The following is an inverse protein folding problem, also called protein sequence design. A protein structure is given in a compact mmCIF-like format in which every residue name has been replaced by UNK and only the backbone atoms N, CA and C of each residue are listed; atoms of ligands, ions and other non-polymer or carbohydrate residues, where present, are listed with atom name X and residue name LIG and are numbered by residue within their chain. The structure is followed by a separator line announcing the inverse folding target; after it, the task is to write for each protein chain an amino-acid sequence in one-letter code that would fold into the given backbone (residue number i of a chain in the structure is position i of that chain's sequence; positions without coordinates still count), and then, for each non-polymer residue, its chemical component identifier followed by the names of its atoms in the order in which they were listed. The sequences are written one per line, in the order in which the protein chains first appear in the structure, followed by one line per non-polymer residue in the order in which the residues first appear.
data_IF_987864021503
#
_entry.id   IF_987864021503
#
_cell.length_a   1.000
_cell.length_b   1.000
_cell.length_c   1.000
_cell.angle_alpha   90.00
_cell.angle_beta   90.00
_cell.angle_gamma   90.00
#
_symmetry.space_group_name_H-M   'P 1'
#
loop_
_entity.id
_entity.type
_entity.pdbx_description
1 polymer ?
#
# COMPACT_ATOMS: atom_id res chain seq x y z
N UNK A 1 9.15 24.61 3.12
CA UNK A 1 8.95 24.56 4.45
C UNK A 1 7.82 24.13 4.61
N UNK A 2 6.96 24.91 4.28
CA UNK A 2 5.34 24.25 4.90
C UNK A 2 4.83 23.36 4.87
N UNK A 3 4.87 22.42 3.64
CA UNK A 3 4.47 21.40 3.78
C UNK A 3 4.86 20.84 4.58
N UNK A 4 6.01 20.51 4.85
CA UNK A 4 6.85 19.43 5.75
C UNK A 4 6.04 20.10 7.40
N UNK A 5 5.96 21.31 7.55
CA UNK A 5 5.48 21.65 8.66
C UNK A 5 3.62 21.22 9.08
N UNK A 6 3.41 21.52 7.86
CA UNK A 6 1.80 21.15 7.78
C UNK A 6 1.54 19.31 8.14
N UNK A 7 2.81 18.25 7.90
CA UNK A 7 2.36 17.03 8.36
C UNK A 7 2.35 16.78 9.79
N UNK A 8 1.66 16.48 10.60
CA UNK A 8 1.19 16.19 11.99
C UNK A 8 1.67 14.64 12.25
N UNK A 9 1.58 13.98 13.08
CA UNK A 9 1.22 12.54 13.36
C UNK A 9 0.31 12.54 14.14
N UNK A 10 -0.88 11.30 13.50
CA UNK A 10 -1.89 11.31 13.83
C UNK A 10 -2.07 9.81 14.31
N UNK A 11 -1.76 9.26 16.02
CA UNK A 11 -1.76 8.19 16.62
C UNK A 11 -3.09 7.61 16.01
N UNK A 12 -4.06 7.93 16.04
CA UNK A 12 -5.41 6.88 16.51
C UNK A 12 -5.74 7.06 14.68
N UNK A 13 -4.94 7.49 14.13
CA UNK A 13 -5.15 6.90 11.99
C UNK A 13 -3.45 6.03 12.00
N UNK A 14 -2.22 6.11 11.93
CA UNK A 14 -1.59 5.50 11.81
C UNK A 14 -0.20 5.28 12.54
N UNK A 15 0.84 4.35 12.48
CA UNK A 15 1.90 4.27 13.42
C UNK A 15 2.75 5.53 13.22
N UNK A 16 3.74 5.40 14.11
CA UNK A 16 4.94 6.51 14.00
C UNK A 16 5.74 6.15 13.12
N UNK A 17 5.75 5.06 12.40
CA UNK A 17 6.95 4.92 11.64
C UNK A 17 6.26 5.04 9.89
N UNK A 18 4.55 4.92 9.78
CA UNK A 18 4.60 5.53 8.90
C UNK A 18 4.57 7.17 8.87
N UNK A 19 4.19 7.70 9.83
CA UNK A 19 4.51 9.29 9.63
C UNK A 19 5.52 9.26 9.35
N UNK A 20 6.86 9.12 10.00
CA UNK A 20 8.13 9.49 9.70
C UNK A 20 8.86 8.93 8.41
N UNK A 21 8.39 7.93 7.76
CA UNK A 21 8.51 7.99 6.39
C UNK A 21 7.96 8.79 5.49
N UNK A 22 6.60 8.57 5.60
CA UNK A 22 6.14 10.66 4.75
C UNK A 22 6.83 11.75 5.23
N UNK A 23 7.01 12.38 6.27
CA UNK A 23 7.75 13.83 6.40
C UNK A 23 8.70 13.57 6.17
N UNK A 24 9.34 12.14 6.21
CA UNK A 24 11.25 12.11 5.78
C UNK A 24 11.10 12.35 4.05
N UNK A 25 10.10 11.57 3.60
CA UNK A 25 10.22 11.51 2.00
C UNK A 25 10.24 13.00 1.30
N UNK A 26 8.96 13.70 2.36
CA UNK A 26 9.30 15.40 2.44
C UNK A 26 10.56 15.98 2.74
N UNK A 27 11.09 15.66 3.22
CA UNK A 27 12.35 16.78 3.91
C UNK A 27 13.47 16.13 2.86
N UNK A 28 13.50 14.63 2.29
CA UNK A 28 14.76 14.78 1.42
C UNK A 28 15.11 15.60 0.16
N UNK A 29 13.89 16.12 -0.03
CA UNK A 29 14.24 16.97 -1.16
C UNK A 29 14.88 18.47 -0.65
N UNK A 30 15.25 18.71 0.20
CA UNK A 30 15.93 19.69 0.97
C UNK A 30 17.24 19.23 1.88
N UNK A 31 18.07 18.15 1.90
CA UNK A 31 19.43 18.24 2.23
C UNK A 31 19.34 18.48 3.35
N UNK A 32 18.69 18.33 4.67
CA UNK A 32 18.84 18.72 5.94
C UNK A 32 19.88 18.44 6.71
N UNK A 33 20.69 18.74 7.36
CA UNK A 33 21.46 18.00 9.00
C UNK A 33 20.45 16.86 9.33
N UNK A 34 20.88 15.70 10.02
CA UNK A 34 20.16 14.91 10.55
C UNK A 34 19.56 15.18 11.91
N UNK A 35 20.15 16.56 12.94
CA UNK A 35 19.34 16.90 13.23
C UNK A 35 18.40 17.73 13.41
N UNK A 36 18.02 19.05 12.53
CA UNK A 36 16.88 19.36 12.00
C UNK A 36 15.78 18.16 11.39
N UNK A 37 15.78 17.08 10.73
CA UNK A 37 15.26 16.04 10.64
C UNK A 37 14.50 15.71 11.77
N UNK A 38 15.37 15.73 12.94
CA UNK A 38 14.88 15.15 14.02
C UNK A 38 14.05 16.31 14.74
N UNK A 39 14.25 17.37 15.01
CA UNK A 39 13.86 18.56 15.63
C UNK A 39 12.15 18.85 14.28
N UNK A 40 12.43 18.21 13.20
CA UNK A 40 11.20 18.34 12.44
C UNK A 40 10.20 17.23 12.35
N UNK A 41 10.56 16.12 12.81
CA UNK A 41 9.97 15.22 13.02
C UNK A 41 9.04 15.26 14.62
N UNK A 42 9.71 15.77 15.37
CA UNK A 42 9.54 16.10 16.58
C UNK A 42 8.49 17.38 16.66
N UNK A 43 8.39 18.15 16.13
CA UNK A 43 7.84 19.14 16.13
C UNK A 43 6.51 19.06 15.27
N UNK A 44 6.02 17.65 14.34
CA UNK A 44 4.84 17.13 14.12
C UNK A 44 4.07 16.28 14.98
N UNK A 45 4.16 15.97 16.08
CA UNK A 45 4.06 14.96 17.19
C UNK A 45 3.32 16.83 18.59
N UNK A 46 1.42 16.27 18.26
CA UNK A 46 0.61 16.75 19.14
C UNK A 46 0.25 16.74 20.08
N UNK A 47 0.57 15.01 20.91
CA UNK A 47 0.60 15.06 22.20
C UNK A 47 1.99 15.75 23.16
N UNK A 48 1.32 16.34 23.87
CA UNK A 48 2.52 17.24 24.52
C UNK A 48 3.87 16.28 25.60
N UNK A 49 2.71 15.39 25.94
CA UNK A 49 3.65 14.18 26.76
C UNK A 49 4.40 13.50 26.39
N UNK A 50 4.17 12.97 24.96
CA UNK A 50 5.06 12.41 23.81
C UNK A 50 6.11 12.81 23.46
N UNK A 51 6.06 14.64 23.08
CA UNK A 51 6.62 15.56 22.37
C UNK A 51 7.99 15.51 23.31
N UNK A 52 7.14 15.99 24.68
CA UNK A 52 8.35 16.22 26.02
C UNK A 52 9.60 15.30 26.07
N UNK A 53 8.74 13.61 25.68
CA UNK A 53 9.83 12.47 25.88
C UNK A 53 10.86 12.31 24.55
N UNK A 54 10.46 13.02 23.23
CA UNK A 54 11.00 12.78 21.97
C UNK A 54 11.71 13.65 22.37
N UNK A 55 11.61 14.75 22.82
CA UNK A 55 12.53 16.36 23.35
C UNK A 55 13.80 15.72 23.98
N UNK A 56 13.40 14.63 24.81
CA UNK A 56 14.69 14.03 25.81
C UNK A 56 15.38 13.10 25.36
N UNK A 57 15.16 12.56 23.91
CA UNK A 57 16.15 11.75 23.43
C UNK A 57 17.36 12.73 22.89
N UNK A 58 18.35 12.09 23.00
CA UNK A 58 19.58 12.71 23.34
C UNK A 58 20.12 12.18 21.82
N UNK A 59 19.99 11.47 21.06
CA UNK A 59 20.60 10.90 19.81
C UNK A 59 20.87 11.85 18.88
N UNK A 60 22.21 11.90 18.44
CA UNK A 60 22.77 12.88 17.66
C UNK A 60 22.44 12.06 15.97
N UNK A 61 22.23 10.89 15.96
CA UNK A 61 21.45 10.28 14.66
C UNK A 61 19.96 9.92 14.67
N UNK A 62 20.06 10.27 13.01
CA UNK A 62 18.50 9.60 12.88
C UNK A 62 18.12 8.57 13.22
N UNK A 63 18.97 7.53 12.91
CA UNK A 63 18.19 5.86 13.34
C UNK A 63 17.98 5.60 14.38
N UNK A 64 18.75 6.48 15.20
CA UNK A 64 18.91 6.31 16.94
C UNK A 64 17.55 6.48 17.45
N UNK A 65 17.41 7.89 17.01
CA UNK A 65 16.12 8.55 17.39
C UNK A 65 14.93 7.60 17.20
N UNK A 66 14.78 7.18 15.73
CA UNK A 66 13.90 6.57 15.59
C UNK A 66 13.58 5.22 16.33
N UNK A 67 14.52 4.53 16.29
CA UNK A 67 14.52 3.03 17.61
C UNK A 67 13.76 3.45 18.51
N UNK A 68 14.33 4.80 19.14
CA UNK A 68 13.95 4.91 20.30
C UNK A 68 12.47 5.09 20.77
N UNK A 69 12.15 6.07 19.60
CA UNK A 69 10.61 6.67 19.43
C UNK A 69 9.80 5.14 19.11
N UNK A 70 10.35 4.19 18.38
CA UNK A 70 9.65 2.90 17.88
C UNK A 70 9.40 2.33 19.64
N UNK A 71 10.47 2.27 20.69
CA UNK A 71 10.01 1.11 21.78
C UNK A 71 9.42 2.21 22.54
N UNK A 72 9.00 3.30 22.45
CA UNK A 72 8.28 4.43 23.41
C UNK A 72 7.18 4.42 23.22
N UNK A 73 6.60 4.16 21.43
CA UNK A 73 5.16 4.20 20.86
C UNK A 73 4.71 3.03 20.91
N UNK A 74 5.39 2.09 21.04
CA UNK A 74 5.04 0.70 21.41
C UNK A 74 4.25 0.17 22.69
N UNK A 75 4.98 1.22 23.57
CA UNK A 75 4.36 1.03 25.13
C UNK A 75 3.19 1.72 25.33
N UNK A 76 2.94 2.89 24.36
CA UNK A 76 1.52 3.83 24.42
C UNK A 76 0.45 3.69 23.84
N UNK A 77 0.55 2.64 22.99
CA UNK A 77 -0.89 2.02 21.99
C UNK A 77 -1.64 1.46 22.99
N UNK A 78 -1.42 1.00 24.51
CA UNK A 78 -2.19 0.14 25.48
C UNK A 78 -3.22 1.45 26.30
N UNK A 79 -2.85 3.16 26.40
CA UNK A 79 -3.00 3.49 27.48
C UNK A 79 -4.20 4.47 27.51
N UNK A 80 -4.58 4.72 26.36
CA UNK A 80 -5.75 6.08 25.18
C UNK A 80 -6.98 5.14 25.64
N UNK A 81 -7.48 3.66 26.55
CA UNK A 81 -8.47 3.39 26.67
C UNK A 81 -8.93 3.65 28.37
N UNK A 82 -9.23 5.30 28.16
CA UNK A 82 -9.72 5.53 28.78
C UNK A 82 -10.97 5.95 28.58
N UNK A 83 -12.17 5.54 29.52
CA UNK A 83 -13.56 5.61 29.48
C UNK A 83 -14.05 6.73 29.79
N UNK A 84 -14.35 7.84 28.32
CA UNK A 84 -14.94 8.85 28.46
C UNK A 84 -16.61 8.52 28.26
N UNK A 85 -17.19 9.53 29.53
CA UNK A 85 -18.86 9.37 30.20
C UNK A 85 -19.35 10.44 28.89
N UNK A 86 -20.26 9.97 28.75
CA UNK A 86 -21.45 10.75 28.00
C UNK A 86 -21.29 11.85 26.59
N UNK A 87 -21.81 10.97 25.37
CA UNK A 87 -22.72 11.87 24.58
C UNK A 87 -23.93 10.16 23.92
N UNK A 88 -25.24 10.75 24.76
CA UNK A 88 -26.55 10.30 24.23
C UNK A 88 -26.35 9.25 23.04
N UNK A 89 -27.21 7.64 23.58
CA UNK A 89 -28.38 6.87 23.29
C UNK A 89 -28.84 7.25 21.70
N UNK A 90 -28.08 6.26 21.04
CA UNK A 90 -28.78 5.48 19.77
C UNK A 90 -28.23 4.07 20.06
N UNK A 91 -29.05 3.55 20.87
CA UNK A 91 -29.57 1.99 21.07
C UNK A 91 -28.28 1.17 20.20
N UNK A 92 -27.48 0.68 20.83
CA UNK A 92 -26.63 -0.53 19.90
C UNK A 92 -27.76 -1.16 19.56
N UNK A 93 -28.38 -1.15 18.02
CA UNK A 93 -28.70 -2.51 17.45
C UNK A 93 -27.31 -3.62 17.19
N UNK A 94 -28.08 -4.65 18.01
CA UNK A 94 -27.10 -5.94 18.01
C UNK A 94 -26.93 -6.70 16.74
N UNK A 95 -27.20 -6.06 15.65
CA UNK A 95 -26.68 -5.91 14.28
C UNK A 95 -24.84 -6.34 14.30
N UNK A 96 -24.76 -7.80 13.50
CA UNK A 96 -23.17 -7.36 12.68
C UNK A 96 -22.72 -6.45 11.33
N UNK A 97 -21.56 -5.71 12.00
CA UNK A 97 -21.00 -4.55 11.04
C UNK A 97 -22.08 -5.51 9.57
N UNK A 98 -22.72 -4.70 8.30
CA UNK A 98 -22.90 -5.47 7.20
C UNK A 98 -21.85 -5.06 5.90
N UNK A 99 -20.75 -4.54 6.45
CA UNK A 99 -19.40 -4.76 5.83
C UNK A 99 -18.53 -5.82 6.13
N UNK A 100 -18.28 -6.34 7.15
CA UNK A 100 -17.20 -7.11 7.41
C UNK A 100 -18.16 -8.46 8.41
N UNK A 101 -19.39 -8.20 8.65
CA UNK A 101 -20.18 -9.32 9.83
C UNK A 101 -19.64 -9.16 11.18
N UNK A 102 -18.62 -8.46 11.83
CA UNK A 102 -18.40 -8.30 12.83
C UNK A 102 -19.37 -7.74 13.82
N UNK A 103 -19.66 -7.85 15.03
CA UNK A 103 -20.39 -6.62 16.13
C UNK A 103 -19.35 -5.92 16.59
N UNK A 104 -19.47 -5.03 17.58
CA UNK A 104 -18.88 -4.06 17.93
C UNK A 104 -18.91 -2.79 17.36
N UNK A 105 -19.09 -2.54 16.01
CA UNK A 105 -18.81 -1.53 15.39
C UNK A 105 -19.96 -0.87 14.25
N UNK A 106 -20.39 -0.17 13.62
CA UNK A 106 -21.67 0.04 12.18
C UNK A 106 -20.64 0.31 11.17
N UNK A 107 -21.51 -0.10 10.08
CA UNK A 107 -21.10 -0.10 8.90
C UNK A 107 -20.08 1.36 8.35
N UNK A 108 -20.33 2.00 9.11
CA UNK A 108 -19.53 3.39 8.83
C UNK A 108 -17.98 3.66 9.81
N UNK A 109 -18.12 3.03 10.55
CA UNK A 109 -16.76 2.98 11.66
C UNK A 109 -15.93 1.55 11.21
N UNK A 110 -16.44 1.15 10.28
CA UNK A 110 -16.34 -0.60 9.25
C UNK A 110 -14.47 0.08 8.95
N UNK A 111 -13.07 -0.68 9.35
CA UNK A 111 -11.71 -0.36 9.56
C UNK A 111 -11.20 -1.51 8.39
N UNK A 112 -12.23 -2.55 8.08
CA UNK A 112 -11.63 -3.97 7.41
C UNK A 112 -11.20 -3.16 6.06
N UNK A 113 -9.87 -3.47 6.13
CA UNK A 113 -9.18 -3.62 4.99
C UNK A 113 -9.67 -4.16 4.01
N UNK A 114 -10.67 -4.27 3.31
CA UNK A 114 -10.73 -5.28 2.14
C UNK A 114 -10.26 -5.21 0.70
N UNK A 115 -9.58 -5.85 0.56
CA UNK A 115 -8.78 -5.95 -1.33
C UNK A 115 -9.99 -6.68 -2.24
N UNK A 116 -10.24 -5.40 -2.75
CA UNK A 116 -11.25 -5.71 -4.19
C UNK A 116 -10.84 -6.17 -5.19
N UNK A 117 -10.61 -7.68 -5.36
CA UNK A 117 -10.04 -8.11 -6.84
C UNK A 117 -11.27 -7.92 -7.84
N UNK A 118 -10.80 -7.07 -8.33
CA UNK A 118 -11.60 -6.98 -9.81
C UNK A 118 -10.91 -7.53 -11.28
N UNK A 119 -11.88 -8.66 -11.95
CA UNK A 119 -11.82 -8.99 -13.13
C UNK A 119 -11.19 -8.27 -14.39
N UNK A 120 -10.26 -8.43 -15.32
CA UNK A 120 -9.88 -7.55 -15.83
C UNK A 120 -11.35 -7.49 -17.25
N UNK A 121 -11.85 -8.37 -17.30
CA UNK A 121 -13.42 -8.20 -18.16
C UNK A 121 -14.05 -7.69 -17.60
N UNK A 122 -14.27 -7.12 -16.42
CA UNK A 122 -15.04 -6.08 -15.73
C UNK A 122 -14.89 -4.80 -15.68
N UNK A 123 -13.54 -4.48 -15.94
CA UNK A 123 -13.50 -2.96 -16.33
C UNK A 123 -13.60 -3.06 -17.98
N UNK A 124 -13.16 -3.72 -18.65
CA UNK A 124 -13.39 -3.60 -19.85
C UNK A 124 -14.98 -3.65 -20.14
N UNK A 125 -15.25 -4.21 -20.35
CA UNK A 125 -17.51 -4.37 -20.24
C UNK A 125 -18.01 -3.58 -19.75
N UNK A 126 -17.59 -2.85 -18.25
CA UNK A 126 -18.66 -2.08 -17.70
C UNK A 126 -17.60 -0.47 -17.89
N UNK A 127 -16.72 -0.36 -18.67
CA UNK A 127 -15.69 0.80 -19.38
C UNK A 127 -15.44 1.80 -18.45
N UNK A 128 -14.92 1.20 -16.90
CA UNK A 128 -14.27 1.40 -15.64
C UNK A 128 -12.75 1.86 -16.35
N UNK A 129 -12.97 3.30 -15.86
CA UNK A 129 -11.08 4.04 -15.86
C UNK A 129 -11.04 4.50 -14.59
N UNK A 130 -9.89 4.38 -14.14
CA UNK A 130 -9.06 5.47 -13.08
C UNK A 130 -8.38 6.37 -13.59
N UNK A 131 -8.78 7.34 -13.76
CA UNK A 131 -8.54 9.00 -14.31
C UNK A 131 -7.55 9.80 -13.17
N UNK A 132 -6.69 10.04 -13.15
CA UNK A 132 -4.93 10.88 -12.05
C UNK A 132 -5.60 11.98 -12.36
N UNK A 133 -5.93 13.35 -11.85
CA UNK A 133 -6.21 14.56 -12.10
C UNK A 133 -4.94 15.43 -11.16
N UNK A 134 -4.00 15.89 -11.69
CA UNK A 134 -3.32 16.49 -10.71
C UNK A 134 -3.65 17.79 -10.57
N UNK A 135 -3.53 18.01 -9.26
CA UNK A 135 -3.88 19.12 -8.41
C UNK A 135 -3.29 20.27 -8.40
N UNK A 136 -2.31 20.45 -9.31
CA UNK A 136 -1.09 21.20 -9.27
C UNK A 136 -1.53 22.11 -10.86
N UNK A 137 -1.74 23.61 -10.97
CA UNK A 137 -2.08 24.24 -12.47
C UNK A 137 -0.29 24.71 -13.04
N UNK A 138 0.16 23.14 -14.04
CA UNK A 138 1.16 23.40 -14.23
C UNK A 138 1.34 21.90 -15.03
N UNK A 139 0.74 20.55 -14.17
CA UNK A 139 0.96 19.62 -14.79
C UNK A 139 0.05 18.88 -15.69
N UNK A 140 0.57 19.05 -17.14
CA UNK A 140 -0.08 18.75 -18.47
C UNK A 140 -0.61 17.27 -18.86
N UNK A 141 -0.99 16.41 -17.86
CA UNK A 141 -2.10 15.63 -18.65
C UNK A 141 -3.16 14.49 -17.60
N UNK A 142 -4.25 14.57 -18.08
CA UNK A 142 -4.64 13.43 -17.16
C UNK A 142 -3.96 12.21 -17.01
N UNK A 143 -3.72 11.33 -16.33
CA UNK A 143 -3.25 9.83 -16.71
C UNK A 143 -4.43 9.13 -16.35
N UNK A 144 -4.72 7.89 -17.42
CA UNK A 144 -5.29 7.15 -17.10
C UNK A 144 -4.96 5.62 -16.41
N UNK A 145 -4.64 5.46 -15.15
CA UNK A 145 -3.93 5.21 -14.66
C UNK A 145 -4.07 3.58 -15.29
N UNK A 146 -4.95 2.82 -15.07
CA UNK A 146 -5.32 1.45 -16.09
C UNK A 146 -4.90 1.51 -17.12
N UNK A 147 -4.39 2.21 -17.95
CA UNK A 147 -3.75 1.97 -19.05
C UNK A 147 -2.16 2.08 -19.04
N UNK A 148 -2.22 2.67 -17.67
CA UNK A 148 -0.25 2.68 -17.56
C UNK A 148 -0.14 1.90 -16.54
N UNK A 149 -0.56 1.06 -15.88
CA UNK A 149 -0.54 -0.43 -14.95
C UNK A 149 0.20 -1.29 -15.69
N UNK A 150 1.60 -1.69 -15.29
CA UNK A 150 2.27 -2.92 -16.27
C UNK A 150 1.61 -4.16 -16.16
N UNK A 151 0.83 -4.34 -16.22
CA UNK A 151 -0.59 -5.68 -16.19
C UNK A 151 -1.45 -5.36 -17.35
N UNK A 152 -0.98 -4.60 -18.39
CA UNK A 152 -1.47 -4.52 -19.26
C UNK A 152 -0.90 -5.73 -20.54
N UNK A 153 -1.03 -7.12 -20.65
CA UNK A 153 -1.18 -7.74 -21.78
C UNK A 153 -1.84 -6.73 -22.39
N UNK A 154 -1.44 -6.35 -23.52
CA UNK A 154 -2.21 -5.85 -24.96
C UNK A 154 -2.89 -7.17 -25.15
N UNK A 155 -4.05 -6.90 -25.74
CA UNK A 155 -5.49 -7.43 -26.13
C UNK A 155 -4.78 -7.35 -27.58
N UNK A 156 -4.15 -6.65 -28.17
CA UNK A 156 -4.02 -6.01 -29.65
C UNK A 156 -2.52 -6.64 -29.91
N UNK A 157 -1.66 -6.96 -28.89
CA UNK A 157 -0.62 -7.85 -30.06
C UNK A 157 -1.32 -8.63 -30.32
N UNK A 158 -1.01 -9.44 -31.84
CA UNK A 158 -1.50 -10.40 -32.42
C UNK A 158 -0.99 -11.82 -31.69
N UNK A 159 -1.60 -12.74 -31.19
CA UNK A 159 -1.54 -13.60 -30.29
C UNK A 159 -0.13 -14.08 -30.86
N UNK A 160 0.99 -13.48 -30.45
CA UNK A 160 2.15 -14.68 -31.27
C UNK A 160 2.19 -15.85 -30.59
N UNK A 161 2.40 -16.80 -31.70
CA UNK A 161 2.09 -18.16 -31.28
C UNK A 161 3.09 -18.74 -30.78
N UNK A 162 3.20 -19.85 -29.81
CA UNK A 162 3.99 -19.97 -28.64
C UNK A 162 5.44 -19.82 -29.56
N UNK A 163 5.72 -21.08 -30.63
CA UNK A 163 6.73 -20.66 -31.73
C UNK A 163 7.42 -19.56 -31.91
N UNK A 164 6.34 -18.30 -32.34
CA UNK A 164 6.99 -17.47 -32.84
C UNK A 164 8.25 -16.53 -31.48
N UNK A 165 7.00 -16.74 -30.46
CA UNK A 165 7.74 -16.21 -29.50
C UNK A 165 8.69 -16.92 -28.54
N UNK A 166 9.07 -18.18 -29.04
CA UNK A 166 10.18 -19.02 -28.53
C UNK A 166 11.16 -18.61 -29.43
N UNK A 167 11.04 -18.47 -30.51
CA UNK A 167 12.55 -17.98 -32.03
C UNK A 167 12.67 -16.87 -31.60
N UNK A 168 11.81 -15.52 -31.42
CA UNK A 168 11.98 -14.22 -31.33
C UNK A 168 13.38 -13.92 -29.59
N UNK A 169 13.21 -15.09 -28.74
CA UNK A 169 14.13 -14.72 -27.72
C UNK A 169 15.29 -15.35 -27.69
N UNK A 170 16.54 -14.71 -27.77
CA UNK A 170 18.03 -15.11 -27.39
C UNK A 170 18.11 -15.73 -26.48
N UNK A 171 18.62 -16.43 -25.92
CA UNK A 171 19.77 -16.89 -24.80
C UNK A 171 21.39 -16.67 -24.40
N UNK A 172 21.13 -17.00 -22.99
CA UNK A 172 22.75 -16.44 -23.37
C UNK A 172 23.30 -18.23 -22.78
N UNK A 173 22.95 -19.23 -23.04
CA UNK A 173 23.27 -20.32 -23.16
C UNK A 173 23.19 -20.80 -24.79
N UNK A 174 24.15 -21.80 -24.77
CA UNK A 174 24.50 -22.64 -26.22
C UNK A 174 23.03 -22.71 -27.08
N UNK A 175 23.29 -22.90 -28.02
CA UNK A 175 22.18 -23.64 -29.10
C UNK A 175 21.54 -24.86 -28.80
N UNK A 176 22.15 -26.13 -28.30
CA UNK A 176 21.89 -27.11 -27.78
C UNK A 176 20.86 -26.82 -26.62
N UNK A 177 21.41 -26.10 -25.76
CA UNK A 177 20.24 -25.77 -24.18
C UNK A 177 18.93 -25.11 -25.25
N UNK A 178 19.29 -24.13 -25.95
CA UNK A 178 17.79 -23.48 -26.37
C UNK A 178 16.83 -24.32 -27.26
N UNK A 179 17.42 -25.73 -28.19
CA UNK A 179 16.72 -26.63 -28.85
C UNK A 179 16.20 -27.47 -27.88
N UNK A 180 16.91 -27.94 -26.47
CA UNK A 180 16.00 -28.53 -25.56
C UNK A 180 15.24 -28.16 -24.85
N UNK A 181 15.02 -26.86 -24.50
CA UNK A 181 14.10 -25.56 -23.28
C UNK A 181 13.11 -25.41 -24.79
N UNK A 182 13.37 -25.70 -25.45
CA UNK A 182 11.75 -25.67 -26.70
C UNK A 182 11.32 -26.70 -27.22
N UNK A 183 11.83 -27.88 -27.08
CA UNK A 183 11.29 -29.01 -27.11
C UNK A 183 10.40 -29.65 -25.84
N UNK A 184 11.29 -28.80 -24.64
CA UNK A 184 10.18 -29.12 -23.15
C UNK A 184 9.39 -28.05 -23.29
N UNK A 185 9.12 -26.95 -24.04
CA UNK A 185 7.93 -25.97 -23.62
C UNK A 185 7.04 -26.64 -24.28
N UNK A 186 7.19 -27.17 -25.62
CA UNK A 186 6.44 -27.89 -26.49
C UNK A 186 5.94 -29.24 -25.95
N UNK A 187 6.36 -29.77 -25.25
CA UNK A 187 5.87 -31.40 -24.75
C UNK A 187 5.27 -31.00 -23.55
N UNK A 188 5.27 -29.96 -22.68
CA UNK A 188 4.51 -29.57 -21.48
C UNK A 188 2.85 -28.66 -21.99
N UNK A 189 3.36 -28.51 -23.00
CA UNK A 189 1.85 -27.37 -24.25
C UNK A 189 1.14 -28.48 -24.17
N UNK A 190 1.71 -29.43 -24.45
CA UNK A 190 0.32 -31.02 -25.19
C UNK A 190 0.16 -31.73 -24.01
N UNK A 191 0.31 -31.66 -23.13
CA UNK A 191 0.20 -32.52 -21.50
C UNK A 191 -1.47 -31.89 -21.79
N UNK A 192 -2.01 -32.73 -21.45
CA UNK A 192 -3.65 -32.65 -21.53
C UNK A 192 -3.93 -32.53 -19.70
N UNK A 193 -3.63 -31.20 -18.96
CA UNK A 193 -4.11 -30.62 -17.90
C UNK A 193 -5.26 -31.17 -17.60
N UNK A 194 -5.84 -32.21 -16.38
CA UNK A 194 -6.80 -32.79 -15.64
C UNK A 194 -6.72 -31.60 -15.41
N UNK A 195 -8.19 -30.49 -15.08
CA UNK A 195 -8.59 -29.77 -14.18
C UNK A 195 -8.41 -30.34 -12.84
N UNK A 196 -8.13 -30.04 -11.63
CA UNK A 196 -8.31 -30.57 -10.47
C UNK A 196 -9.48 -29.37 -9.66
N UNK A 197 -11.00 -30.42 -9.31
CA UNK A 197 -11.86 -29.46 -9.12
C UNK A 197 -11.43 -29.34 -7.52
N UNK A 198 -11.14 -28.28 -6.87
CA UNK A 198 -10.42 -28.21 -5.87
C UNK A 198 -11.71 -27.47 -4.96
N UNK A 199 -13.01 -27.74 -5.03
CA UNK A 199 -14.17 -27.17 -4.50
C UNK A 199 -13.70 -25.56 -3.79
N UNK A 200 -13.17 -25.01 -4.48
CA UNK A 200 -12.66 -23.78 -4.08
C UNK A 200 -13.97 -22.91 -4.48
N UNK A 201 -14.63 -22.58 -3.66
CA UNK A 201 -15.47 -21.45 -3.37
C UNK A 201 -15.30 -20.46 -2.78
N UNK A 202 -15.26 -19.30 -3.09
CA UNK A 202 -15.38 -17.52 -2.39
C UNK A 202 -16.36 -17.38 -2.56
N UNK A 203 -17.19 -17.57 -0.86
CA UNK A 203 -18.29 -16.83 -0.38
C UNK A 203 -18.70 -15.85 -0.13
#
# INVERSE_FOLDING_TARGET
MQKIDSRKWMPNKESFDDYAIDKLALMYRVDLPEQDRIHLLVSGIQQTALKATALAITDDKLDGFLEEMRKITQGTEEWDKKPTTNKQDTKPKDGSCKNCGKKGHNAKECRSEGDIILGREFLTKGKLTLVYNPAAKGDREKINLFANLPLCVDNNRETETLESTMSKHEIDYGQDTKIRLEKLVRDISKQITIPVDDQYAVE
#
